data_IF_149502968958
#
_entry.id   IF_149502968958
#
_cell.length_a   1.000
_cell.length_b   1.000
_cell.length_c   1.000
_cell.angle_alpha   90.00
_cell.angle_beta   90.00
_cell.angle_gamma   90.00
#
_symmetry.space_group_name_H-M   'P 1'
#
loop_
_entity.id
_entity.type
_entity.pdbx_description
1 polymer ?
#
# COMPACT_ATOMS: atom_id res chain seq x y z
N UNK A 1 -13.35 -16.07 -7.12
CA UNK A 1 -12.68 -14.80 -6.73
C UNK A 1 -12.34 -15.44 -4.73
N UNK A 2 -11.13 -14.88 -4.79
CA UNK A 2 -10.80 -14.81 -3.09
C UNK A 2 -10.66 -13.26 -3.04
N UNK A 3 -10.15 -13.04 -1.19
CA UNK A 3 -9.94 -11.71 -0.30
C UNK A 3 -9.61 -12.94 0.48
N UNK A 4 -8.58 -11.86 1.11
CA UNK A 4 -8.10 -11.79 2.35
C UNK A 4 -9.25 -11.60 3.99
N UNK A 5 -9.25 -12.47 4.49
CA UNK A 5 -10.04 -12.28 6.05
C UNK A 5 -9.27 -12.25 6.97
N UNK A 6 -9.83 -10.62 7.07
CA UNK A 6 -8.86 -9.78 8.21
C UNK A 6 -9.52 -9.89 9.65
N UNK A 7 -10.37 -10.66 9.85
CA UNK A 7 -10.75 -10.95 10.66
C UNK A 7 -9.41 -12.42 11.58
N UNK A 8 -8.90 -12.71 10.97
CA UNK A 8 -7.81 -13.72 11.34
C UNK A 8 -6.03 -12.85 11.16
N UNK A 9 -6.33 -11.83 10.26
CA UNK A 9 -5.21 -11.23 10.41
C UNK A 9 -4.14 -10.13 11.79
N UNK A 10 -3.12 -10.44 11.67
CA UNK A 10 -2.73 -9.23 12.80
C UNK A 10 -1.15 -8.29 12.01
N UNK A 11 -1.46 -7.31 12.60
CA UNK A 11 -0.65 -6.33 12.28
C UNK A 11 0.77 -7.25 12.46
N UNK A 12 1.64 -6.71 11.30
CA UNK A 12 2.86 -7.62 11.17
C UNK A 12 2.51 -8.31 10.08
N UNK A 13 1.46 -9.11 9.80
CA UNK A 13 1.35 -10.39 8.69
C UNK A 13 1.68 -9.84 7.45
N UNK A 14 2.86 -11.13 7.18
CA UNK A 14 3.60 -10.92 6.06
C UNK A 14 2.57 -11.62 5.32
N UNK A 15 1.97 -11.07 3.64
CA UNK A 15 1.13 -11.46 3.25
C UNK A 15 1.63 -11.93 1.49
N UNK A 16 2.14 -12.86 0.82
CA UNK A 16 2.81 -13.45 -0.16
C UNK A 16 1.81 -13.51 -1.59
N UNK A 17 1.53 -13.23 -3.01
CA UNK A 17 0.64 -13.01 -3.76
C UNK A 17 1.01 -13.52 -4.68
N UNK A 18 0.40 -13.95 -5.93
CA UNK A 18 0.90 -13.96 -7.09
C UNK A 18 -0.56 -13.24 -7.94
N UNK A 19 0.17 -12.52 -8.96
CA UNK A 19 -0.51 -11.80 -10.10
C UNK A 19 -0.57 -13.00 -11.22
N UNK A 20 -1.29 -12.33 -12.70
CA UNK A 20 -1.64 -13.08 -13.78
C UNK A 20 -0.67 -11.83 -14.68
N UNK A 21 -0.50 -10.72 -13.99
CA UNK A 21 0.39 -9.87 -15.14
C UNK A 21 1.39 -10.44 -15.47
N UNK A 22 2.31 -9.80 -16.79
CA UNK A 22 3.50 -10.45 -17.17
C UNK A 22 4.90 -10.40 -16.42
N UNK A 23 4.73 -9.34 -15.46
CA UNK A 23 5.92 -9.25 -14.57
C UNK A 23 5.89 -10.06 -13.20
N UNK A 24 4.87 -11.23 -13.18
CA UNK A 24 4.76 -12.11 -12.14
C UNK A 24 5.27 -12.99 -12.63
N UNK A 25 4.47 -13.29 -14.10
CA UNK A 25 5.15 -14.27 -14.97
C UNK A 25 6.86 -14.60 -15.10
N UNK A 26 7.39 -13.31 -14.88
CA UNK A 26 9.05 -13.26 -15.22
C UNK A 26 9.55 -13.53 -13.40
N UNK A 27 9.06 -13.21 -12.28
CA UNK A 27 9.43 -13.40 -11.18
C UNK A 27 9.51 -14.73 -11.14
N UNK A 28 8.35 -15.21 -11.22
CA UNK A 28 8.04 -16.71 -10.69
C UNK A 28 8.79 -17.31 -11.66
N UNK A 29 8.81 -17.45 -12.43
CA UNK A 29 9.90 -18.31 -13.82
C UNK A 29 11.05 -17.88 -13.19
N UNK A 30 11.63 -16.93 -13.44
CA UNK A 30 13.14 -16.72 -12.49
C UNK A 30 13.88 -17.32 -10.69
N UNK A 31 12.47 -17.39 -9.99
CA UNK A 31 12.57 -17.99 -8.38
C UNK A 31 12.08 -18.99 -8.38
N UNK A 32 11.46 -19.64 -9.79
CA UNK A 32 10.84 -20.98 -9.42
C UNK A 32 9.92 -21.07 -8.25
N UNK A 33 9.57 -20.12 -8.24
CA UNK A 33 8.41 -19.72 -6.96
C UNK A 33 6.67 -19.67 -7.90
N UNK A 34 6.22 -19.79 -6.76
CA UNK A 34 4.61 -19.64 -7.11
C UNK A 34 3.87 -18.13 -6.97
N UNK A 35 4.92 -17.28 -6.19
CA UNK A 35 4.98 -16.02 -5.41
C UNK A 35 5.55 -15.19 -6.27
N UNK A 36 5.55 -14.04 -6.28
CA UNK A 36 5.85 -13.12 -7.41
C UNK A 36 5.76 -11.39 -6.02
N UNK A 37 5.18 -11.25 -5.41
CA UNK A 37 4.63 -9.90 -4.59
C UNK A 37 4.69 -10.46 -2.93
N UNK A 38 5.38 -9.41 -2.14
CA UNK A 38 5.33 -9.59 -0.77
C UNK A 38 4.42 -8.08 -0.17
N UNK A 39 3.68 -8.20 0.98
CA UNK A 39 3.32 -7.20 1.60
C UNK A 39 3.03 -7.16 2.90
N UNK A 40 3.35 -6.18 3.80
CA UNK A 40 2.89 -6.00 5.26
C UNK A 40 1.58 -5.59 5.66
N UNK A 41 1.03 -6.49 6.56
CA UNK A 41 -0.37 -5.99 7.23
C UNK A 41 -0.33 -4.95 8.29
N UNK A 42 -0.69 -3.68 8.02
CA UNK A 42 0.06 -2.73 9.41
C UNK A 42 -1.22 -1.89 9.85
N UNK A 43 -2.24 -2.29 9.48
CA UNK A 43 -3.41 -1.84 10.52
C UNK A 43 -4.78 -2.46 10.04
N UNK A 44 -6.26 -2.27 10.50
CA UNK A 44 -7.00 -2.85 10.21
C UNK A 44 -7.70 -2.43 8.44
N UNK A 45 -7.80 -3.36 7.68
CA UNK A 45 -7.42 -3.14 6.44
C UNK A 45 -7.07 -2.65 5.75
N UNK A 46 -5.57 -2.95 6.12
CA UNK A 46 -4.17 -1.52 5.58
C UNK A 46 -3.04 -2.69 5.34
N UNK A 47 -2.33 -2.57 4.10
CA UNK A 47 -1.45 -3.35 3.72
C UNK A 47 -0.65 -1.68 3.15
N UNK A 48 0.85 -2.51 3.51
CA UNK A 48 1.37 -1.57 2.42
C UNK A 48 2.94 -2.30 1.58
N UNK A 49 2.69 -1.85 0.69
CA UNK A 49 3.69 -2.80 -0.18
C UNK A 49 4.40 -1.83 -1.30
N UNK A 50 5.71 -2.35 -2.45
CA UNK A 50 6.13 -1.88 -3.33
C UNK A 50 6.11 -2.43 -4.61
N UNK A 51 5.12 -1.91 -5.39
CA UNK A 51 5.25 -2.07 -7.17
C UNK A 51 5.46 -0.80 -7.51
N UNK A 52 5.33 -1.13 -8.60
CA UNK A 52 5.80 0.25 -10.07
C UNK A 52 5.29 1.31 -9.54
N UNK A 53 4.32 1.65 -8.71
CA UNK A 53 3.90 2.94 -8.35
C UNK A 53 4.46 3.63 -7.10
N UNK A 54 5.75 2.80 -7.12
CA UNK A 54 6.50 3.12 -5.32
C UNK A 54 5.67 2.05 -4.40
N UNK A 55 6.42 2.75 -3.32
CA UNK A 55 6.43 2.18 -1.63
C UNK A 55 4.88 2.63 -1.31
N UNK A 56 2.99 1.66 -1.41
CA UNK A 56 2.05 2.63 -1.32
C UNK A 56 1.15 1.78 -0.08
N UNK A 57 0.55 2.26 0.48
CA UNK A 57 -0.98 1.85 1.50
C UNK A 57 -2.03 1.43 0.29
N UNK A 58 -2.20 0.09 0.78
CA UNK A 58 -3.72 -0.15 0.09
C UNK A 58 -4.45 -0.95 0.80
N UNK A 59 -6.17 -0.86 0.62
CA UNK A 59 -7.18 -1.26 1.44
C UNK A 59 -7.17 -2.59 0.98
N UNK A 60 -7.23 -3.72 1.92
CA UNK A 60 -7.40 -5.14 1.75
C UNK A 60 -8.58 -5.41 1.30
N UNK A 61 -9.82 -4.53 1.59
CA UNK A 61 -10.87 -4.73 0.76
C UNK A 61 -10.90 -4.88 -0.38
N UNK A 62 -10.09 -3.92 -1.28
CA UNK A 62 -10.03 -4.02 -2.68
C UNK A 62 -9.03 -4.62 -3.49
N UNK A 63 -8.50 -5.82 -2.79
CA UNK A 63 -7.66 -6.74 -2.75
C UNK A 63 -8.15 -8.11 -3.37
N UNK A 64 -8.50 -8.35 -4.65
CA UNK A 64 -8.73 -9.89 -5.02
C UNK A 64 -7.96 -10.67 -6.03
N UNK A 65 -8.02 -11.75 -5.48
CA UNK A 65 -7.30 -13.08 -6.41
C UNK A 65 -8.35 -14.14 -6.89
N UNK A 66 -8.02 -14.54 -8.43
CA UNK A 66 -8.95 -15.74 -8.72
C UNK A 66 -8.10 -16.96 -7.97
N UNK A 67 -8.93 -17.90 -7.99
CA UNK A 67 -8.96 -18.67 -6.57
C UNK A 67 -8.15 -19.93 -6.55
N UNK A 68 -7.13 -19.92 -8.05
CA UNK A 68 -6.42 -20.57 -8.85
C UNK A 68 -5.07 -20.14 -8.28
N UNK A 69 -4.57 -18.74 -8.19
CA UNK A 69 -3.77 -17.67 -8.21
C UNK A 69 -3.18 -18.15 -6.35
N UNK A 70 -1.98 -18.13 -5.76
CA UNK A 70 -1.62 -18.04 -4.26
C UNK A 70 -1.48 -17.08 -3.48
N UNK A 71 -1.70 -17.15 -2.50
CA UNK A 71 -2.30 -16.26 -1.50
C UNK A 71 -1.62 -16.54 -0.12
N UNK A 72 -0.55 -16.53 0.21
CA UNK A 72 -0.16 -17.10 1.38
C UNK A 72 -0.20 -16.19 2.94
N UNK A 73 -0.58 -15.91 3.68
CA UNK A 73 -0.40 -15.30 4.52
C UNK A 73 0.99 -16.14 5.56
N UNK A 74 1.70 -15.38 6.24
CA UNK A 74 2.51 -15.57 6.96
C UNK A 74 3.18 -14.66 8.42
N UNK A 75 2.78 -15.19 9.57
CA UNK A 75 3.26 -14.33 10.57
C UNK A 75 4.50 -15.02 11.40
N UNK A 76 5.39 -14.12 12.13
CA UNK A 76 6.54 -14.70 13.04
C UNK A 76 5.87 -15.76 14.29
N UNK A 77 6.56 -16.76 14.18
CA UNK A 77 6.70 -17.92 15.34
C UNK A 77 6.24 -17.53 16.51
N UNK A 78 7.45 -16.70 17.24
CA UNK A 78 7.73 -15.37 18.36
C UNK A 78 6.89 -15.13 18.88
N UNK A 79 5.64 -14.27 17.88
CA UNK A 79 4.82 -12.70 18.21
C UNK A 79 5.89 -12.14 17.73
N UNK A 80 4.96 -11.23 17.61
CA UNK A 80 5.85 -9.89 17.93
C UNK A 80 5.31 -9.11 19.22
N UNK A 81 6.15 -8.29 19.85
CA UNK A 81 6.01 -7.35 20.82
C UNK A 81 5.35 -6.40 20.10
N UNK A 82 4.68 -5.09 21.15
CA UNK A 82 4.08 -3.98 21.03
C UNK A 82 5.37 -2.64 20.03
N UNK A 83 6.68 -3.21 20.72
CA UNK A 83 7.94 -2.32 20.18
C UNK A 83 8.11 -2.85 18.77
N UNK A 84 8.33 -3.73 18.36
CA UNK A 84 8.98 -4.31 17.45
C UNK A 84 8.05 -4.44 16.43
N UNK A 85 6.21 -4.09 16.65
CA UNK A 85 5.38 -3.89 15.72
C UNK A 85 5.26 -2.10 15.55
N UNK A 86 5.85 -1.67 16.08
CA UNK A 86 5.66 0.13 16.04
C UNK A 86 6.55 0.31 15.16
N UNK A 87 7.79 -0.20 15.46
CA UNK A 87 9.12 -0.41 14.42
C UNK A 87 8.89 -0.64 13.04
N UNK A 88 8.31 -1.74 12.59
CA UNK A 88 8.48 -2.38 11.88
C UNK A 88 7.23 -1.41 11.01
N UNK A 89 5.95 -1.35 11.42
CA UNK A 89 4.84 -0.10 11.05
C UNK A 89 5.72 1.15 10.29
N UNK A 90 6.37 1.93 11.74
CA UNK A 90 6.63 2.96 11.25
C UNK A 90 7.64 3.08 10.43
N UNK A 91 8.89 2.15 10.41
CA UNK A 91 9.51 2.01 9.12
C UNK A 91 9.16 1.44 7.54
N UNK A 92 7.77 1.18 7.67
CA UNK A 92 7.04 0.97 6.07
C UNK A 92 6.57 2.47 5.76
N UNK A 93 5.63 2.82 6.80
CA UNK A 93 4.85 4.23 6.93
C UNK A 93 5.80 5.28 6.20
N UNK A 94 7.00 5.26 6.70
CA UNK A 94 7.94 5.75 6.91
C UNK A 94 8.93 6.32 5.08
N UNK A 95 8.44 4.64 4.53
CA UNK A 95 9.10 4.69 3.33
C UNK A 95 7.82 4.72 2.49
N UNK A 96 6.43 5.52 2.24
CA UNK A 96 5.54 5.36 1.60
C UNK A 96 6.35 6.30 -0.06
N UNK A 97 5.93 6.30 -1.00
CA UNK A 97 6.06 7.18 -2.34
C UNK A 97 7.54 6.91 -2.58
N UNK A 98 8.17 5.77 -1.74
CA UNK A 98 9.61 5.54 -2.56
C UNK A 98 9.89 5.09 -3.82
N UNK A 99 10.57 4.97 -4.44
CA UNK A 99 10.44 4.78 -6.22
C UNK A 99 10.85 3.16 -6.05
N UNK A 100 10.02 2.41 -6.86
CA UNK A 100 10.61 1.02 -7.45
C UNK A 100 11.82 0.35 -7.85
N UNK A 101 12.69 -0.24 -7.78
CA UNK A 101 13.57 -0.78 -8.65
C UNK A 101 13.37 -1.95 -9.02
N UNK A 102 12.91 -1.77 -10.24
CA UNK A 102 13.06 -2.70 -11.14
C UNK A 102 13.89 -3.74 -11.84
N UNK A 103 14.67 -2.79 -11.72
CA UNK A 103 16.47 -3.70 -12.14
C UNK A 103 16.91 -4.53 -10.96
N UNK A 104 16.21 -4.10 -9.48
CA UNK A 104 17.19 -4.82 -8.15
C UNK A 104 16.40 -5.86 -7.87
N UNK A 105 14.71 -5.62 -8.19
CA UNK A 105 13.63 -6.69 -7.90
C UNK A 105 14.27 -8.21 -9.00
N UNK A 106 14.81 -7.33 -10.34
CA UNK A 106 15.13 -8.79 -11.24
C UNK A 106 16.72 -9.60 -10.58
N UNK A 107 17.44 -7.90 -10.09
CA UNK A 107 18.89 -8.67 -9.62
C UNK A 107 18.84 -9.79 -8.44
N UNK A 108 17.73 -9.42 -7.40
CA UNK A 108 17.43 -10.22 -6.32
C UNK A 108 17.56 -11.77 -6.69
N UNK A 109 17.20 -12.49 -7.65
CA UNK A 109 16.60 -13.56 -8.53
C UNK A 109 18.43 -13.80 -9.12
N UNK A 110 18.64 -12.87 -9.30
CA UNK A 110 20.56 -12.95 -9.82
C UNK A 110 21.48 -13.00 -9.61
N UNK A 111 22.87 -13.62 -9.67
CA UNK A 111 24.08 -13.29 -9.07
C UNK A 111 25.24 -12.18 -8.97
N UNK A 112 24.57 -11.31 -9.92
CA UNK A 112 25.32 -10.00 -10.43
C UNK A 112 25.61 -9.08 -9.08
N UNK A 113 26.43 -7.76 -9.32
CA UNK A 113 26.93 -6.70 -8.44
C UNK A 113 25.92 -6.28 -7.74
N UNK A 114 26.05 -6.43 -6.61
CA UNK A 114 24.78 -5.72 -5.55
C UNK A 114 24.92 -4.23 -5.20
N UNK A 115 24.59 -3.47 -6.07
CA UNK A 115 24.77 -2.08 -5.73
C UNK A 115 23.70 -2.01 -4.73
N UNK A 116 23.81 -1.00 -3.62
CA UNK A 116 22.71 -0.52 -2.65
C UNK A 116 22.51 0.30 -3.11
N UNK A 117 20.79 0.83 -3.13
CA UNK A 117 20.44 2.07 -3.27
C UNK A 117 18.75 2.22 -2.54
N UNK A 118 18.45 3.15 -2.14
CA UNK A 118 17.19 4.08 -1.65
C UNK A 118 15.56 3.23 -2.07
N UNK A 119 15.91 2.98 -3.47
CA UNK A 119 14.90 2.54 -3.68
C UNK A 119 14.55 1.18 -3.63
N UNK A 120 13.13 0.84 -3.39
CA UNK A 120 12.61 -0.52 -3.01
C UNK A 120 11.91 -1.42 -3.78
N UNK A 121 11.97 -2.98 -3.29
CA UNK A 121 11.29 -3.78 -3.79
C UNK A 121 10.26 -4.34 -3.00
N UNK A 122 8.98 -5.12 -3.45
CA UNK A 122 8.40 -5.67 -2.11
C UNK A 122 8.92 -6.65 -1.76
N UNK A 123 9.42 -7.51 -1.51
CA UNK A 123 10.14 -8.58 -0.73
C UNK A 123 11.28 -7.37 0.23
N UNK A 124 12.29 -6.69 -0.85
CA UNK A 124 13.26 -6.11 0.62
C UNK A 124 12.60 -4.68 1.61
N UNK A 125 11.49 -4.13 1.43
CA UNK A 125 10.61 -3.80 1.90
C UNK A 125 10.20 -4.31 2.83
N UNK A 126 9.37 -5.52 3.55
CA UNK A 126 9.26 -6.55 4.08
C UNK A 126 10.45 -6.95 5.17
N UNK A 127 11.79 -7.47 4.24
CA UNK A 127 12.55 -7.77 4.74
C UNK A 127 13.66 -6.67 5.42
N UNK A 128 13.42 -5.61 5.01
CA UNK A 128 13.85 -4.59 5.90
C UNK A 128 13.13 -3.49 6.89
N UNK A 129 12.09 -3.75 6.79
CA UNK A 129 11.10 -3.27 7.74
C UNK A 129 11.19 -4.34 9.11
N UNK A 130 11.32 -6.06 9.49
CA UNK A 130 11.68 -6.48 10.18
C UNK A 130 13.00 -6.43 11.00
N UNK A 131 13.86 -6.18 9.98
CA UNK A 131 15.41 -5.90 10.34
C UNK A 131 15.43 -4.46 10.83
N UNK A 132 14.56 -3.40 10.85
CA UNK A 132 14.73 -2.04 11.51
C UNK A 132 14.15 -2.71 13.32
N UNK A 133 13.30 -3.86 12.81
CA UNK A 133 13.13 -3.94 14.56
C UNK A 133 14.18 -5.39 15.56
N UNK A 134 15.08 -5.57 14.50
CA UNK A 134 15.75 -6.24 14.89
C UNK A 134 15.48 -7.92 14.44
N UNK A 135 14.61 -8.16 13.78
CA UNK A 135 14.10 -9.60 13.01
C UNK A 135 14.68 -10.12 11.90
N UNK A 136 15.60 -11.00 12.08
CA UNK A 136 16.32 -11.31 10.79
C UNK A 136 15.44 -12.38 9.27
N UNK A 137 14.63 -11.99 8.70
CA UNK A 137 13.44 -13.40 8.02
C UNK A 137 14.66 -13.70 6.61
N UNK A 138 15.52 -13.63 6.41
CA UNK A 138 16.33 -13.77 5.41
C UNK A 138 17.75 -13.24 5.57
N UNK A 139 18.67 -14.34 4.75
CA UNK A 139 20.08 -13.90 5.46
C UNK A 139 20.52 -12.04 4.66
N UNK A 140 20.19 -12.08 3.54
CA UNK A 140 20.33 -10.27 3.34
C UNK A 140 18.65 -9.30 3.54
N UNK A 141 18.42 -8.63 4.20
CA UNK A 141 17.41 -7.69 4.04
C UNK A 141 17.12 -6.75 2.93
N UNK A 142 18.46 -6.60 2.52
CA UNK A 142 18.58 -6.19 1.21
C UNK A 142 18.26 -6.52 -0.25
N UNK A 143 17.94 -7.89 -0.26
CA UNK A 143 18.65 -8.68 -1.43
C UNK A 143 17.43 -10.09 -0.92
N UNK A 144 16.56 -10.24 -1.13
CA UNK A 144 15.65 -11.07 -0.57
C UNK A 144 14.35 -11.48 -1.41
N UNK A 145 14.06 -12.35 -1.77
CA UNK A 145 12.89 -12.72 -2.70
C UNK A 145 11.62 -13.44 -1.82
N UNK A 146 10.04 -12.77 -2.35
CA UNK A 146 9.22 -13.62 -2.22
C UNK A 146 9.32 -15.14 -1.62
N UNK A 147 10.15 -15.88 -2.53
CA UNK A 147 10.50 -17.35 -2.02
C UNK A 147 10.85 -17.47 -0.66
N UNK A 148 11.87 -16.83 -0.57
CA UNK A 148 12.82 -16.94 0.46
C UNK A 148 12.36 -16.02 2.02
N UNK A 149 10.97 -15.43 1.68
CA UNK A 149 10.52 -15.00 2.64
C UNK A 149 9.50 -16.12 2.93
N UNK A 150 9.08 -16.78 2.17
CA UNK A 150 8.11 -17.83 2.21
C UNK A 150 8.20 -18.97 3.01
N UNK A 151 10.08 -19.26 2.59
CA UNK A 151 10.59 -20.57 3.13
C UNK A 151 11.14 -20.00 4.54
N UNK A 152 11.26 -19.13 4.82
CA UNK A 152 11.70 -18.63 6.35
C UNK A 152 11.58 -19.58 7.50
N UNK A 153 12.29 -19.84 8.09
CA UNK A 153 11.76 -20.63 9.31
C UNK A 153 11.26 -20.20 10.98
N UNK A 154 11.49 -18.83 11.13
CA UNK A 154 10.42 -17.97 11.87
C UNK A 154 9.47 -17.71 11.32
N UNK A 155 8.94 -17.88 10.17
CA UNK A 155 7.64 -17.52 9.33
C UNK A 155 6.73 -18.80 10.07
N UNK A 156 5.61 -19.03 10.02
CA UNK A 156 4.11 -19.87 10.40
C UNK A 156 3.09 -19.50 9.41
N UNK A 157 2.42 -20.54 8.69
CA UNK A 157 1.29 -20.07 8.13
C UNK A 157 0.45 -19.43 9.00
N UNK A 158 -0.75 -18.67 8.90
CA UNK A 158 -2.05 -18.61 9.08
C UNK A 158 -2.62 -19.01 8.87
N UNK A 159 -4.13 -19.91 9.56
CA UNK A 159 -4.84 -20.59 8.89
C UNK A 159 -6.18 -19.56 8.36
N UNK A 160 -6.94 -19.99 7.52
CA UNK A 160 -8.07 -19.62 7.39
C UNK A 160 -8.05 -17.84 7.13
N UNK A 161 -6.44 -17.33 6.40
CA UNK A 161 -6.32 -16.36 6.25
C UNK A 161 -6.80 -15.41 4.37
N UNK A 162 -7.63 -16.02 4.31
CA UNK A 162 -8.31 -15.94 3.25
C UNK A 162 -9.75 -16.55 3.06
N UNK A 163 -10.75 -15.29 2.57
CA UNK A 163 -12.53 -16.37 2.39
C UNK A 163 -12.97 -16.09 0.77
N UNK A 164 -14.03 -16.37 0.40
CA UNK A 164 -14.53 -16.30 -0.83
C UNK A 164 -15.42 -14.71 -0.85
N UNK A 165 -15.61 -14.43 -1.78
CA UNK A 165 -15.87 -12.97 -2.26
C UNK A 165 -16.81 -13.32 -3.49
N UNK A 166 -18.45 -12.71 -3.28
CA UNK A 166 -19.02 -12.43 -4.19
C UNK A 166 -19.16 -11.75 -5.12
N UNK A 167 -19.82 -11.86 -6.03
CA UNK A 167 -19.77 -10.45 -7.17
C UNK A 167 -20.84 -9.56 -6.74
N UNK A 168 -21.52 -9.56 -6.10
CA UNK A 168 -22.80 -8.57 -5.00
C UNK A 168 -21.19 -7.64 -3.93
N UNK A 169 -20.40 -8.75 -3.32
CA UNK A 169 -19.65 -7.71 -2.94
C UNK A 169 -18.55 -6.75 -3.35
N UNK A 170 -18.03 -7.30 -4.36
CA UNK A 170 -17.18 -6.79 -5.23
C UNK A 170 -17.79 -5.12 -5.75
N UNK A 171 -18.65 -5.80 -6.27
CA UNK A 171 -19.73 -4.45 -7.28
C UNK A 171 -20.27 -3.17 -5.70
N UNK A 172 -20.15 -3.70 -4.54
CA UNK A 172 -20.73 -2.92 -3.63
C UNK A 172 -19.35 -2.34 -3.30
N UNK A 173 -18.40 -3.09 -3.08
CA UNK A 173 -16.69 -2.35 -2.95
C UNK A 173 -16.34 -1.35 -3.80
N UNK A 174 -16.47 -1.63 -5.10
CA UNK A 174 -16.32 -0.86 -6.23
C UNK A 174 -17.23 0.50 -6.47
N UNK A 175 -18.28 0.54 -6.33
CA UNK A 175 -19.08 1.45 -6.14
C UNK A 175 -18.82 2.59 -4.98
N UNK A 176 -18.05 2.24 -3.72
CA UNK A 176 -17.07 3.08 -3.02
C UNK A 176 -16.31 3.69 -3.59
N UNK A 177 -15.96 5.70 -3.09
CA UNK A 177 -15.07 6.26 -4.07
C UNK A 177 -13.77 5.50 -3.02
N UNK A 178 -12.36 5.05 -3.60
CA UNK A 178 -11.09 4.72 -3.14
C UNK A 178 -10.55 6.05 -3.02
N UNK A 179 -10.34 6.49 -1.96
CA UNK A 179 -9.48 7.13 -1.26
C UNK A 179 -8.27 7.00 -1.31
N UNK A 180 -7.70 5.52 -0.72
CA UNK A 180 -6.56 5.17 -0.59
C UNK A 180 -5.64 5.47 -2.03
N UNK A 181 -6.91 4.75 -2.80
CA UNK A 181 -5.65 5.45 -4.80
C UNK A 181 -5.39 7.05 -4.73
N UNK A 182 -6.55 7.65 -4.39
CA UNK A 182 -6.51 9.14 -4.44
C UNK A 182 -5.69 9.49 -3.48
N UNK A 183 -5.02 9.06 -2.54
CA UNK A 183 -4.05 9.54 -1.61
C UNK A 183 -2.59 9.12 -2.49
N UNK A 184 -2.47 7.86 -3.13
CA UNK A 184 -1.72 7.42 -3.51
C UNK A 184 -0.95 8.30 -4.57
N UNK A 185 -2.32 8.85 -5.27
CA UNK A 185 -1.81 9.61 -7.06
C UNK A 185 -1.46 11.08 -5.97
N UNK A 186 -2.04 11.81 -5.33
CA UNK A 186 -1.65 12.67 -4.31
C UNK A 186 -0.12 12.93 -4.14
N UNK A 187 0.43 11.79 -3.43
CA UNK A 187 1.55 11.99 -2.37
C UNK A 187 2.60 11.52 -3.91
N UNK A 188 2.56 10.81 -5.04
CA UNK A 188 3.18 10.71 -6.20
C UNK A 188 2.99 11.70 -6.75
N UNK A 189 2.25 12.75 -6.90
CA UNK A 189 2.02 13.90 -7.92
C UNK A 189 3.10 14.77 -6.83
N UNK A 190 2.83 15.30 -5.61
CA UNK A 190 4.07 15.73 -4.48
C UNK A 190 5.15 15.19 -4.85
N UNK A 191 5.53 13.63 -4.49
CA UNK A 191 7.00 13.14 -5.20
C UNK A 191 7.80 13.15 -6.28
N UNK A 192 6.56 13.22 -7.33
CA UNK A 192 7.53 14.01 -8.78
C UNK A 192 7.96 15.26 -8.78
N UNK A 193 7.24 16.18 -8.19
CA UNK A 193 7.30 17.50 -8.45
C UNK A 193 8.75 17.87 -7.35
N UNK A 194 8.25 17.05 -5.98
CA UNK A 194 9.96 17.39 -5.38
C UNK A 194 11.09 16.90 -5.87
N UNK A 195 10.99 15.70 -6.35
CA UNK A 195 11.97 15.09 -7.24
C UNK A 195 12.74 16.06 -8.55
N UNK A 196 11.87 17.08 -9.25
CA UNK A 196 12.53 18.35 -9.63
C UNK A 196 13.60 18.84 -9.09
N UNK A 197 13.53 19.13 -8.06
CA UNK A 197 14.34 20.06 -7.12
C UNK A 197 15.26 18.77 -6.63
N UNK A 198 15.07 18.02 -6.39
CA UNK A 198 16.64 17.01 -5.75
C UNK A 198 16.00 15.23 -6.36
N UNK A 199 16.70 15.03 -6.95
CA UNK A 199 16.21 13.54 -7.71
C UNK A 199 16.87 12.32 -6.41
N UNK A 200 17.17 12.84 -5.64
CA UNK A 200 17.38 11.66 -4.31
C UNK A 200 16.23 11.76 -3.34
N UNK A 201 15.42 12.61 -3.23
CA UNK A 201 14.12 12.22 -2.58
C UNK A 201 13.41 11.28 -3.08
N UNK A 202 13.03 10.45 -2.38
CA UNK A 202 12.37 8.86 -2.63
C UNK A 202 11.35 9.28 -2.04
N UNK A 203 10.80 9.59 -0.32
CA UNK A 203 9.68 9.50 0.38
C UNK A 203 9.35 10.94 0.92
N UNK A 204 7.97 11.26 1.97
CA UNK A 204 8.00 12.38 1.86
C UNK A 204 8.85 12.93 3.00
N UNK A 205 9.79 11.99 4.12
CA UNK A 205 10.46 12.80 4.68
C UNK A 205 11.54 13.01 4.45
N UNK A 206 11.95 13.22 3.16
CA UNK A 206 13.55 13.86 2.65
C UNK A 206 13.11 14.78 2.01
N UNK A 207 11.34 15.59 1.48
CA UNK A 207 11.11 17.08 1.65
C UNK A 207 11.79 17.59 2.69
N UNK A 208 11.53 17.25 4.02
CA UNK A 208 11.45 17.77 5.42
C UNK A 208 13.43 17.92 5.42
N UNK A 209 13.96 17.01 5.38
CA UNK A 209 15.62 17.04 4.80
C UNK A 209 16.26 17.93 4.32
N UNK A 210 15.66 17.84 3.11
CA UNK A 210 15.78 18.85 2.14
C UNK A 210 15.33 20.52 1.95
N UNK A 211 14.49 20.58 2.87
CA UNK A 211 14.62 21.96 3.20
C UNK A 211 15.01 22.43 4.36
N UNK A 212 15.39 21.89 5.15
CA UNK A 212 16.36 21.95 6.12
C UNK A 212 17.74 22.57 5.75
N UNK A 213 18.41 22.16 4.66
CA UNK A 213 19.28 22.25 4.02
C UNK A 213 19.45 23.41 2.88
N UNK A 214 18.04 23.50 2.48
CA UNK A 214 18.04 24.32 0.95
C UNK A 214 16.58 24.94 1.43
N UNK A 215 16.54 26.01 2.37
CA UNK A 215 15.25 26.94 2.93
C UNK A 215 14.72 27.58 1.57
N UNK A 216 15.26 27.97 0.70
CA UNK A 216 15.02 28.64 -0.56
C UNK A 216 13.97 27.88 -1.02
N UNK A 217 14.41 26.39 -1.06
CA UNK A 217 12.87 25.92 -2.34
C UNK A 217 11.59 25.95 -1.28
N UNK A 218 11.58 26.37 0.13
CA UNK A 218 10.24 26.37 0.35
C UNK A 218 8.87 26.82 0.20
N UNK A 219 8.83 28.07 -0.50
CA UNK A 219 8.09 28.43 -1.89
C UNK A 219 7.28 27.47 -2.79
N UNK A 220 8.67 26.60 -3.23
CA UNK A 220 8.19 25.82 -4.48
C UNK A 220 7.36 24.65 -3.83
N UNK A 221 7.87 24.02 -2.83
CA UNK A 221 6.91 23.00 -2.04
C UNK A 221 5.50 23.12 -1.46
N UNK A 222 5.88 24.58 -1.01
CA UNK A 222 4.25 25.36 -0.32
C UNK A 222 3.45 25.13 -1.41
N UNK A 223 3.67 25.25 -2.56
CA UNK A 223 2.92 25.63 -4.00
C UNK A 223 2.54 24.57 -4.57
N UNK A 224 3.48 23.63 -4.80
CA UNK A 224 3.60 22.37 -4.97
C UNK A 224 2.30 21.25 -4.01
N UNK A 225 2.56 21.61 -2.37
CA UNK A 225 1.56 20.91 -1.52
C UNK A 225 0.28 21.06 -1.85
N UNK A 226 -0.21 22.78 -2.40
CA UNK A 226 -1.25 23.27 -2.26
C UNK A 226 -2.02 22.95 -3.36
N UNK A 227 -1.13 22.70 -4.98
CA UNK A 227 -1.57 22.29 -6.61
C UNK A 227 -1.69 20.57 -6.41
N UNK A 228 -1.18 20.04 -5.64
CA UNK A 228 -1.08 18.50 -5.19
C UNK A 228 -2.75 17.64 -4.45
N UNK A 229 -3.71 19.16 -4.47
CA UNK A 229 -4.89 18.92 -3.95
C UNK A 229 -5.63 18.19 -2.76
N UNK A 230 -4.58 18.07 -1.65
CA UNK A 230 -4.63 17.51 -0.76
C UNK A 230 -6.16 18.20 0.29
N UNK A 231 -6.27 19.19 -0.23
CA UNK A 231 -7.49 19.68 0.01
C UNK A 231 -8.75 19.40 -0.89
N UNK A 232 -8.41 19.90 -1.56
CA UNK A 232 -9.72 20.22 -2.78
C UNK A 232 -10.00 18.99 -3.49
N UNK A 233 -9.27 17.62 -3.79
CA UNK A 233 -9.59 16.68 -4.70
C UNK A 233 -10.84 15.62 -3.42
N UNK A 234 -10.45 15.83 -2.74
CA UNK A 234 -10.94 14.71 -1.17
C UNK A 234 -12.42 15.13 -1.20
N UNK A 235 -13.04 16.61 -1.14
CA UNK A 235 -13.76 17.50 -1.11
C UNK A 235 -14.91 16.88 -2.86
N UNK A 236 -14.28 16.82 -4.10
CA UNK A 236 -14.74 16.73 -5.33
C UNK A 236 -14.85 15.36 -5.30
N UNK A 237 -14.04 14.33 -5.00
CA UNK A 237 -14.41 12.48 -5.45
C UNK A 237 -15.23 12.42 -4.73
N UNK A 238 -15.56 12.36 -3.64
CA UNK A 238 -17.07 11.94 -2.95
C UNK A 238 -17.82 12.88 -3.23
N UNK A 239 -17.82 13.95 -3.94
CA UNK A 239 -19.32 14.78 -4.21
C UNK A 239 -19.62 13.88 -5.96
N UNK A 240 -18.59 13.86 -6.61
CA UNK A 240 -19.12 13.32 -7.87
C UNK A 240 -19.47 11.53 -7.62
N UNK A 241 -18.82 11.13 -6.69
CA UNK A 241 -19.37 9.75 -6.75
C UNK A 241 -21.04 9.49 -6.03
N UNK A 242 -21.05 10.90 -5.15
CA UNK A 242 -22.51 10.30 -4.44
C UNK A 242 -24.00 10.79 -5.24
N UNK A 243 -23.06 12.09 -6.22
CA UNK A 243 -24.37 12.62 -6.99
C UNK A 243 -24.17 11.11 -7.96
N UNK A 244 -22.99 10.53 -8.61
CA UNK A 244 -23.56 9.37 -9.57
C UNK A 244 -24.13 8.11 -9.22
N UNK A 245 -24.19 7.97 -7.76
CA UNK A 245 -24.96 6.85 -6.78
C UNK A 245 -26.52 7.68 -6.54
N UNK A 246 -26.37 8.88 -6.62
CA UNK A 246 -28.01 9.36 -6.78
C UNK A 246 -28.99 9.46 -7.91
N UNK A 247 -27.74 9.40 -9.14
CA UNK A 247 -28.46 9.54 -10.68
C UNK A 247 -28.82 7.81 -10.90
N UNK A 248 -28.32 7.26 -9.97
CA UNK A 248 -28.67 5.65 -10.33
C UNK A 248 -29.59 5.12 -9.42
N UNK A 249 -29.96 5.57 -8.50
CA UNK A 249 -31.31 5.78 -7.64
C UNK A 249 -32.48 6.46 -7.81
N UNK A 250 -32.15 7.46 -8.99
CA UNK A 250 -33.52 8.19 -9.09
C UNK A 250 -34.32 7.27 -10.24
N UNK A 251 -34.94 6.66 -10.04
CA UNK A 251 -36.55 5.65 -10.48
C UNK A 251 -37.24 5.28 -9.87
N UNK A 252 -37.49 7.04 -8.89
CA UNK A 252 -39.02 7.03 -7.93
C UNK A 252 -38.88 8.08 -7.56
N UNK A 253 -39.85 8.76 -7.44
CA UNK A 253 -39.96 10.40 -6.95
C UNK A 253 -39.58 10.71 -5.51
N UNK A 254 -39.04 11.67 -5.48
CA UNK A 254 -39.97 12.51 -4.76
C UNK A 254 -39.05 14.44 -4.09
N UNK A 255 -39.41 14.95 -5.05
CA UNK A 255 -39.03 16.28 -4.71
C UNK A 255 -39.47 16.78 -3.60
N UNK A 256 -39.16 17.27 -2.43
CA UNK A 256 -39.65 18.07 -1.49
C UNK A 256 -39.45 17.43 0.12
N UNK A 257 -38.74 17.59 0.28
CA UNK A 257 -37.82 17.57 2.06
C UNK A 257 -37.12 17.87 2.66
N UNK A 258 -36.27 17.85 1.99
CA UNK A 258 -34.36 17.98 2.08
C UNK A 258 -34.14 19.73 2.60
N UNK A 259 -35.17 20.51 1.90
CA UNK A 259 -34.62 21.90 2.51
C UNK A 259 -34.81 21.79 3.41
N UNK A 260 -35.97 21.47 4.54
CA UNK A 260 -36.29 21.95 6.34
C UNK A 260 -35.45 20.45 6.97
N UNK A 261 -34.59 19.91 6.49
CA UNK A 261 -33.36 19.22 7.72
C UNK A 261 -32.66 20.05 7.41
N UNK A 262 -31.88 20.83 6.60
CA UNK A 262 -30.68 21.62 6.64
C UNK A 262 -30.38 22.76 7.66
N UNK A 263 -31.90 23.75 7.42
CA UNK A 263 -32.37 24.67 8.78
C UNK A 263 -32.42 23.82 10.45
N UNK A 264 -32.76 22.97 10.76
CA UNK A 264 -33.27 22.61 11.91
C UNK A 264 -31.87 22.32 12.60
N UNK A 265 -30.71 21.46 12.28
CA UNK A 265 -29.89 21.01 13.07
C UNK A 265 -28.88 21.88 13.31
N UNK A 266 -28.88 23.18 12.87
CA UNK A 266 -27.57 23.87 13.34
C UNK A 266 -27.77 24.84 14.73
N UNK A 267 -28.87 24.02 15.49
CA UNK A 267 -29.71 25.25 16.91
C UNK A 267 -29.49 24.34 17.85
N UNK A 268 -29.69 23.52 18.37
CA UNK A 268 -29.60 22.41 19.20
C UNK A 268 -28.67 20.57 19.44
N UNK A 269 -27.78 21.29 20.48
CA UNK A 269 -26.80 20.36 20.61
C UNK A 269 -25.84 19.63 20.72
#
# INVERSE_FOLDING_TARGET
MKKLNEANLKVGDIILTTTSLPKSKGIRFATKSDISHAMVYVESHSVIDSTGDGVQSRNTQRLFWEDHLAVHVLRLREGLTEEETQEITSYVRGRIGTQYATMEAFRSVTRGPKRKTRKQFCSRLVAQAYASAGIQLAQSSDYCTPEMLKNSSRLCKVSNATRLISAREINAINAVFDIPALMRDVTNAVLNGAREKDKNIQHLNDIDEHLRTHPENDAYFAKLFKESGVSNRMVEGVREKSLALRSRADGIECITRVREAIVLRATRL
#
